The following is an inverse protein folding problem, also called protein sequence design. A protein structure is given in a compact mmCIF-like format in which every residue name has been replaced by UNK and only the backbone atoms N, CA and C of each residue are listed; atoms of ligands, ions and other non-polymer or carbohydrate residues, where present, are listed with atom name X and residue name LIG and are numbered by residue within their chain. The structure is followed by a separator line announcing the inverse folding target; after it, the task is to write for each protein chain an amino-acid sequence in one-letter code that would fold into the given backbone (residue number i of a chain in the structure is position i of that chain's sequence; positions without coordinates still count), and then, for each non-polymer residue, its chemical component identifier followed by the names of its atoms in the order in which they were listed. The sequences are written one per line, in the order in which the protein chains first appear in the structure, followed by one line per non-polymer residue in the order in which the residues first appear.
data_IF_139272756812
#
_entry.id   IF_139272756812
#
_cell.length_a   1.000
_cell.length_b   1.000
_cell.length_c   1.000
_cell.angle_alpha   90.00
_cell.angle_beta   90.00
_cell.angle_gamma   90.00
#
_symmetry.space_group_name_H-M   'P 1'
#
loop_
_entity.id
_entity.type
_entity.pdbx_description
1 polymer ?
#
# COMPACT_ATOMS: atom_id res chain seq x y z
N UNK A 1 54.75 7.68 25.72
CA UNK A 1 55.06 8.22 24.45
C UNK A 1 55.02 7.35 23.08
N UNK A 2 55.04 7.83 22.18
CA UNK A 2 54.03 7.16 21.12
C UNK A 2 54.83 6.95 19.71
N UNK A 3 54.54 5.72 18.89
CA UNK A 3 55.51 6.11 17.56
C UNK A 3 54.00 5.68 16.58
N UNK A 4 52.96 6.26 16.06
CA UNK A 4 52.01 6.65 15.23
C UNK A 4 52.63 6.07 13.79
N UNK A 5 51.95 5.09 13.05
CA UNK A 5 52.58 4.78 11.33
C UNK A 5 51.43 5.93 11.08
N UNK A 6 51.80 6.59 9.83
CA UNK A 6 51.28 7.42 8.84
C UNK A 6 50.61 6.82 8.00
N UNK A 7 49.60 6.92 7.69
CA UNK A 7 48.88 7.31 6.32
C UNK A 7 49.72 7.38 4.90
N UNK A 8 49.57 7.33 4.09
CA UNK A 8 49.16 7.59 2.43
C UNK A 8 49.07 6.68 1.28
N UNK A 9 48.37 7.06 0.76
CA UNK A 9 47.67 6.06 -0.69
C UNK A 9 47.62 7.64 -1.37
N UNK A 10 47.40 7.52 -2.67
CA UNK A 10 47.56 8.83 -3.52
C UNK A 10 46.31 8.90 -4.09
N UNK A 11 45.51 10.03 -4.29
CA UNK A 11 44.20 10.60 -4.79
C UNK A 11 44.99 11.12 -6.13
N UNK A 12 44.46 10.43 -7.25
CA UNK A 12 43.74 11.26 -8.70
C UNK A 12 43.02 11.78 -8.92
N UNK A 13 43.10 12.88 -9.70
CA UNK A 13 42.23 13.98 -9.41
C UNK A 13 41.09 13.88 -10.51
N UNK A 14 40.30 15.00 -9.56
CA UNK A 14 38.95 15.43 -10.35
C UNK A 14 39.33 16.32 -11.51
N UNK A 15 37.99 15.92 -12.60
CA UNK A 15 38.16 16.96 -13.97
C UNK A 15 36.66 17.67 -14.04
N UNK A 16 36.36 18.88 -13.59
CA UNK A 16 35.53 19.52 -14.15
C UNK A 16 34.70 19.50 -15.29
N UNK A 17 33.77 19.47 -15.28
CA UNK A 17 32.61 20.46 -16.26
C UNK A 17 32.57 21.15 -17.65
N UNK A 18 32.01 19.93 -18.32
CA UNK A 18 31.42 21.18 -19.59
C UNK A 18 29.73 20.40 -20.17
N UNK A 19 28.94 21.19 -19.66
CA UNK A 19 27.54 20.92 -20.09
C UNK A 19 27.36 21.49 -21.75
N UNK A 20 27.21 20.75 -22.64
CA UNK A 20 26.46 20.30 -23.73
C UNK A 20 25.42 20.03 -24.02
N UNK A 21 24.23 20.95 -23.88
CA UNK A 21 22.32 20.60 -24.37
C UNK A 21 23.03 20.21 -25.70
N UNK A 22 21.74 19.01 -25.70
CA UNK A 22 21.56 18.54 -27.61
C UNK A 22 21.24 19.51 -28.28
N UNK A 23 21.75 19.90 -29.20
CA UNK A 23 21.12 20.37 -30.75
C UNK A 23 20.19 19.82 -31.10
N UNK A 24 19.00 20.59 -30.89
CA UNK A 24 17.52 19.74 -31.52
C UNK A 24 17.93 20.59 -33.15
N UNK A 25 18.32 19.50 -33.94
CA UNK A 25 17.97 19.50 -35.25
C UNK A 25 16.50 19.47 -35.62
N UNK A 26 16.09 20.84 -36.16
CA UNK A 26 14.99 20.49 -36.68
C UNK A 26 14.72 20.19 -38.49
N UNK A 27 14.13 19.32 -38.61
CA UNK A 27 13.30 18.99 -39.67
C UNK A 27 12.11 19.57 -40.09
N UNK A 28 12.17 20.67 -41.05
CA UNK A 28 11.28 21.18 -42.13
C UNK A 28 10.96 19.88 -42.78
N UNK A 29 9.61 21.12 -42.68
CA UNK A 29 8.41 19.92 -43.12
C UNK A 29 8.26 19.96 -44.91
N UNK A 30 8.08 18.15 -45.22
CA UNK A 30 7.51 17.94 -46.18
C UNK A 30 6.19 18.34 -46.74
N UNK A 31 6.60 18.60 -48.47
CA UNK A 31 5.39 19.12 -48.82
C UNK A 31 4.50 18.49 -49.64
N UNK A 32 3.37 18.96 -49.58
CA UNK A 32 2.33 19.15 -49.39
C UNK A 32 2.11 18.74 -51.01
N UNK A 33 2.08 17.29 -51.77
CA UNK A 33 1.47 17.44 -53.26
C UNK A 33 -0.36 17.05 -52.97
N UNK A 34 -0.81 18.52 -53.57
CA UNK A 34 -2.12 18.76 -53.85
C UNK A 34 -2.36 17.71 -55.48
N UNK A 35 -3.96 16.98 -55.01
CA UNK A 35 -4.40 16.83 -56.64
C UNK A 35 -5.43 15.62 -55.98
N UNK A 36 -6.76 15.81 -57.34
CA UNK A 36 -8.15 16.91 -56.70
C UNK A 36 -9.09 15.99 -56.62
N UNK A 37 -9.78 17.28 -56.18
CA UNK A 37 -11.36 16.76 -55.84
C UNK A 37 -11.96 16.23 -57.52
N UNK A 38 -12.47 15.01 -56.94
CA UNK A 38 -13.38 14.04 -57.76
C UNK A 38 -14.71 13.91 -57.66
N UNK A 39 -15.34 14.91 -57.99
CA UNK A 39 -16.56 15.21 -57.75
C UNK A 39 -17.32 13.51 -58.32
N UNK A 40 -18.59 13.12 -57.45
CA UNK A 40 -19.34 12.23 -58.36
C UNK A 40 -20.40 12.46 -57.54
N UNK A 41 -21.16 13.38 -58.77
CA UNK A 41 -22.48 13.03 -58.74
C UNK A 41 -23.19 11.98 -59.31
N UNK A 42 -23.68 11.14 -58.54
CA UNK A 42 -24.29 10.18 -59.51
C UNK A 42 -25.66 9.85 -58.89
N UNK A 43 -27.19 9.83 -59.32
CA UNK A 43 -28.21 9.86 -58.81
C UNK A 43 -28.97 8.54 -58.54
N UNK A 44 -29.62 9.09 -57.52
CA UNK A 44 -31.36 8.60 -57.41
C UNK A 44 -31.96 6.85 -57.22
N UNK A 45 -32.45 6.55 -55.92
CA UNK A 45 -33.59 5.80 -55.85
C UNK A 45 -33.28 3.96 -55.74
N UNK A 46 -33.69 4.02 -54.51
CA UNK A 46 -33.86 2.58 -54.59
C UNK A 46 -33.75 1.81 -53.02
N UNK A 47 -34.94 1.60 -52.50
CA UNK A 47 -35.47 0.58 -51.73
C UNK A 47 -35.61 0.79 -50.34
N UNK A 48 -37.22 1.17 -50.22
CA UNK A 48 -38.18 1.12 -48.94
C UNK A 48 -37.82 -0.20 -48.68
N UNK A 49 -37.04 -0.50 -47.49
CA UNK A 49 -36.71 -1.66 -46.84
C UNK A 49 -36.87 -1.03 -45.53
N UNK A 50 -38.21 -0.85 -44.75
CA UNK A 50 -37.99 -0.21 -43.59
C UNK A 50 -37.48 -2.01 -42.68
N UNK A 51 -36.55 -1.77 -42.22
CA UNK A 51 -35.91 -2.70 -41.42
C UNK A 51 -36.70 -2.16 -40.13
N UNK A 52 -38.01 -2.49 -39.87
CA UNK A 52 -38.11 -3.31 -37.84
C UNK A 52 -36.57 -3.58 -37.66
N UNK A 53 -35.75 -2.70 -36.72
CA UNK A 53 -34.68 -3.01 -36.18
C UNK A 53 -35.16 -3.39 -34.81
N UNK A 54 -34.80 -4.87 -34.68
CA UNK A 54 -35.43 -5.47 -33.53
C UNK A 54 -34.14 -5.11 -32.72
N UNK A 55 -34.70 -4.14 -31.73
CA UNK A 55 -33.34 -3.93 -30.98
C UNK A 55 -33.74 -5.00 -29.72
N UNK A 56 -32.53 -5.59 -29.54
CA UNK A 56 -32.44 -6.68 -28.73
C UNK A 56 -32.42 -6.12 -27.02
N UNK A 57 -33.55 -5.62 -26.38
CA UNK A 57 -33.32 -5.01 -24.89
C UNK A 57 -32.29 -6.02 -24.12
N UNK A 58 -31.50 -5.87 -24.43
CA UNK A 58 -30.24 -6.87 -23.67
C UNK A 58 -30.58 -6.36 -21.77
N UNK A 59 -31.82 -5.94 -21.44
CA UNK A 59 -32.13 -5.67 -20.12
C UNK A 59 -30.89 -4.70 -19.66
N UNK A 60 -29.85 -4.35 -19.96
CA UNK A 60 -28.83 -3.42 -19.40
C UNK A 60 -29.48 -2.11 -19.35
N UNK A 61 -30.52 -1.67 -19.53
CA UNK A 61 -31.29 -0.22 -19.16
C UNK A 61 -31.61 -0.29 -17.40
N UNK A 62 -29.98 -0.72 -17.13
CA UNK A 62 -29.87 0.38 -15.64
C UNK A 62 -29.62 1.62 -15.67
N UNK A 63 -31.02 1.94 -15.92
CA UNK A 63 -30.95 3.44 -15.16
C UNK A 63 -30.28 3.68 -13.90
N UNK A 64 -29.54 4.53 -13.83
CA UNK A 64 -28.47 5.07 -13.07
C UNK A 64 -28.75 4.52 -11.81
N UNK A 65 -27.96 3.14 -11.39
CA UNK A 65 -27.82 2.31 -10.71
C UNK A 65 -26.94 3.44 -9.85
N UNK A 66 -27.67 4.06 -8.65
CA UNK A 66 -26.55 4.58 -7.87
C UNK A 66 -26.04 3.68 -6.97
N UNK A 67 -24.93 2.99 -7.87
CA UNK A 67 -24.01 1.79 -6.45
C UNK A 67 -23.69 2.49 -5.16
N UNK A 68 -24.40 2.27 -4.34
CA UNK A 68 -24.19 2.84 -2.99
C UNK A 68 -22.73 2.62 -2.60
N UNK A 69 -21.83 3.67 -2.99
CA UNK A 69 -20.22 3.66 -3.13
C UNK A 69 -20.24 3.12 -1.66
N UNK A 70 -20.00 1.71 -1.15
CA UNK A 70 -19.39 1.58 -0.06
C UNK A 70 -17.98 2.08 0.14
N UNK A 71 -18.05 3.03 0.62
CA UNK A 71 -16.91 3.85 1.34
C UNK A 71 -16.09 3.49 1.68
N UNK A 72 -15.25 2.48 1.68
CA UNK A 72 -14.41 1.61 2.02
C UNK A 72 -13.05 2.59 2.98
N UNK A 73 -13.15 2.28 4.50
CA UNK A 73 -12.66 3.56 5.61
C UNK A 73 -11.88 3.62 5.01
N UNK A 74 -10.94 4.83 4.79
CA UNK A 74 -9.85 5.69 4.63
C UNK A 74 -8.80 4.76 5.73
N UNK A 75 -7.51 4.42 5.19
CA UNK A 75 -6.40 4.03 6.12
C UNK A 75 -6.00 5.18 6.80
N UNK A 76 -6.13 5.03 8.38
CA UNK A 76 -5.56 6.41 9.51
C UNK A 76 -4.11 6.27 9.84
N UNK A 77 -3.11 7.22 8.81
CA UNK A 77 -1.92 6.91 9.31
C UNK A 77 -1.40 8.38 10.14
N UNK A 78 -0.65 7.65 11.31
CA UNK A 78 -0.22 8.48 12.30
C UNK A 78 1.10 8.42 12.62
N UNK A 79 1.74 9.40 12.99
CA UNK A 79 3.05 9.67 12.95
C UNK A 79 3.55 9.87 14.96
N UNK A 80 3.81 8.83 15.15
CA UNK A 80 4.75 9.23 16.40
C UNK A 80 6.04 10.28 16.54
N UNK A 81 5.69 11.25 17.21
CA UNK A 81 6.50 11.91 17.33
C UNK A 81 8.29 11.31 17.39
N UNK A 82 9.21 11.51 16.28
CA UNK A 82 10.18 10.70 15.49
C UNK A 82 11.48 10.26 16.60
N UNK A 83 10.43 9.31 17.91
CA UNK A 83 11.08 9.18 18.87
C UNK A 83 11.48 8.08 19.08
N UNK A 84 13.07 6.85 18.93
CA UNK A 84 13.30 5.79 18.37
C UNK A 84 13.45 4.40 19.28
N UNK A 85 13.19 5.36 20.66
CA UNK A 85 13.52 4.28 21.54
C UNK A 85 12.07 4.18 22.39
N UNK A 86 12.21 2.74 22.38
CA UNK A 86 11.25 2.11 23.06
C UNK A 86 10.06 2.99 24.38
N UNK A 87 8.93 3.25 24.67
CA UNK A 87 8.42 3.63 25.63
C UNK A 87 8.04 2.19 26.60
N UNK A 88 7.92 2.85 27.83
CA UNK A 88 8.00 1.76 29.19
C UNK A 88 6.24 1.22 29.07
N UNK A 89 6.09 0.12 30.01
CA UNK A 89 5.31 -1.13 29.80
C UNK A 89 4.14 0.16 30.21
N UNK A 90 4.13 0.90 30.78
CA UNK A 90 2.97 1.92 31.70
C UNK A 90 2.92 3.21 30.54
N UNK A 91 3.28 3.12 30.02
CA UNK A 91 3.26 4.08 28.71
C UNK A 91 2.97 3.45 27.48
N UNK A 92 2.58 2.17 27.38
CA UNK A 92 2.56 1.60 26.12
C UNK A 92 0.82 1.90 25.65
N UNK A 93 0.29 1.85 26.56
CA UNK A 93 -1.34 1.88 26.36
C UNK A 93 -1.20 3.32 25.92
N UNK A 94 -0.92 4.53 26.40
CA UNK A 94 -1.62 5.36 26.04
C UNK A 94 -0.27 5.62 24.36
N UNK A 95 0.79 5.09 24.47
CA UNK A 95 1.32 5.04 22.87
C UNK A 95 0.34 4.41 21.86
N UNK A 96 0.19 3.07 22.54
CA UNK A 96 -1.14 2.36 21.29
C UNK A 96 -2.25 3.50 20.75
N UNK A 97 -2.78 4.42 21.95
CA UNK A 97 -4.04 4.64 21.85
C UNK A 97 -3.79 5.81 20.61
N UNK A 98 -2.74 6.98 20.79
CA UNK A 98 -2.02 7.61 20.18
C UNK A 98 -1.92 7.05 18.36
N UNK A 99 -0.91 5.69 18.60
CA UNK A 99 -0.36 5.55 17.03
C UNK A 99 -1.53 4.74 16.38
N UNK A 100 -2.35 3.42 17.09
CA UNK A 100 -3.80 2.82 16.66
C UNK A 100 -4.86 3.32 17.01
N UNK A 101 -5.54 5.07 16.73
CA UNK A 101 -6.74 5.36 17.23
C UNK A 101 -7.50 4.22 17.02
N UNK A 102 -8.63 4.45 17.47
CA UNK A 102 -9.87 4.05 17.06
C UNK A 102 -10.74 4.79 15.92
N UNK A 103 -11.18 3.90 15.48
CA UNK A 103 -11.22 4.35 14.05
C UNK A 103 -13.26 3.68 13.47
N UNK A 104 -13.80 3.11 14.59
CA UNK A 104 -15.29 3.33 14.72
C UNK A 104 -15.64 1.81 13.89
N UNK A 105 -14.69 1.32 13.60
CA UNK A 105 -14.92 -0.49 13.26
C UNK A 105 -14.68 -1.03 13.98
N UNK A 106 -15.26 -2.26 14.15
CA UNK A 106 -15.77 -3.45 14.87
C UNK A 106 -13.84 -3.99 15.44
N UNK A 107 -13.16 -3.81 16.25
CA UNK A 107 -12.20 -4.62 16.47
C UNK A 107 -12.62 -5.96 16.71
N UNK A 108 -11.69 -6.68 16.22
CA UNK A 108 -12.19 -8.44 16.67
C UNK A 108 -10.72 -9.14 17.45
N UNK A 109 -9.44 -8.35 17.05
CA UNK A 109 -8.08 -8.65 18.26
C UNK A 109 -7.23 -7.26 18.37
N UNK A 110 -6.78 -7.78 18.66
CA UNK A 110 -5.68 -6.44 19.64
C UNK A 110 -4.51 -6.90 20.18
N UNK A 111 -2.95 -6.60 20.00
CA UNK A 111 -2.26 -6.82 21.02
C UNK A 111 -1.08 -5.92 20.79
N UNK A 112 -0.28 -5.53 22.04
CA UNK A 112 0.81 -4.50 21.79
C UNK A 112 1.78 -5.13 23.00
N UNK A 113 3.10 -4.83 23.05
CA UNK A 113 4.05 -5.10 23.87
C UNK A 113 5.32 -4.41 23.29
N UNK A 114 6.83 -5.07 24.24
CA UNK A 114 8.00 -4.77 24.25
C UNK A 114 8.81 -6.11 23.59
N UNK A 115 9.27 -6.07 22.63
CA UNK A 115 10.69 -6.84 22.46
C UNK A 115 11.95 -6.73 22.50
N UNK A 116 12.56 -7.29 23.39
CA UNK A 116 13.85 -7.15 23.41
C UNK A 116 14.79 -7.10 22.56
N UNK A 117 15.85 -6.79 22.58
CA UNK A 117 16.82 -6.72 21.44
C UNK A 117 17.37 -7.93 20.50
N UNK A 118 17.08 -8.61 19.42
CA UNK A 118 17.10 -10.17 18.98
C UNK A 118 15.75 -10.83 19.48
N UNK A 119 15.14 -10.61 19.99
CA UNK A 119 14.22 -11.38 20.64
C UNK A 119 12.89 -11.36 19.31
N UNK A 120 12.16 -12.27 19.21
CA UNK A 120 10.85 -12.96 18.94
C UNK A 120 9.86 -13.24 19.55
N UNK A 121 8.71 -12.34 19.06
CA UNK A 121 7.72 -12.93 19.62
C UNK A 121 6.72 -13.14 18.97
N UNK A 122 5.80 -14.10 19.50
CA UNK A 122 4.54 -14.57 18.76
C UNK A 122 3.11 -14.96 19.50
N UNK A 123 2.18 -14.52 18.92
CA UNK A 123 0.94 -14.37 19.57
C UNK A 123 0.02 -14.51 18.69
N UNK A 124 -1.33 -15.95 19.07
CA UNK A 124 -1.73 -15.85 18.76
C UNK A 124 -3.44 -15.64 18.69
N UNK A 125 -3.79 -14.52 17.56
CA UNK A 125 -5.51 -13.98 17.66
C UNK A 125 -6.17 -15.39 18.06
N UNK A 126 -7.38 -15.15 18.79
CA UNK A 126 -8.65 -15.62 18.53
C UNK A 126 -9.07 -16.09 17.33
N UNK A 127 -10.09 -17.43 16.89
CA UNK A 127 -10.74 -17.71 15.71
C UNK A 127 -11.14 -16.67 15.53
N UNK A 128 -11.14 -16.23 14.01
CA UNK A 128 -11.97 -14.79 13.16
C UNK A 128 -12.70 -15.68 11.81
N UNK A 129 -14.35 -15.13 11.82
CA UNK A 129 -14.71 -15.77 10.87
C UNK A 129 -14.56 -15.16 9.37
N UNK A 130 -15.46 -15.86 8.24
CA UNK A 130 -14.80 -15.77 7.38
C UNK A 130 -14.85 -14.09 7.00
N UNK A 131 -14.11 -13.28 6.37
CA UNK A 131 -14.07 -11.75 5.90
C UNK A 131 -13.10 -10.92 5.46
N UNK A 132 -13.46 -9.90 5.11
CA UNK A 132 -12.41 -8.98 4.85
C UNK A 132 -11.93 -8.10 6.15
N UNK A 133 -11.02 -7.64 6.53
CA UNK A 133 -9.92 -7.26 7.66
C UNK A 133 -8.87 -6.12 7.56
N UNK A 134 -9.31 -5.38 8.32
CA UNK A 134 -8.10 -4.06 8.34
C UNK A 134 -7.12 -4.16 9.13
N UNK A 135 -5.87 -4.96 9.01
CA UNK A 135 -4.91 -5.18 9.75
C UNK A 135 -3.84 -3.51 10.54
N UNK A 136 -4.12 -3.02 11.08
CA UNK A 136 -3.04 -1.76 11.14
C UNK A 136 -2.32 -2.39 12.14
N UNK A 137 -0.68 -2.01 11.90
CA UNK A 137 0.40 -2.35 12.49
C UNK A 137 1.31 -1.24 13.00
N UNK A 138 1.89 -1.14 14.18
CA UNK A 138 2.88 0.19 14.81
C UNK A 138 3.98 -0.76 15.04
N UNK A 139 4.92 0.20 14.92
CA UNK A 139 6.10 -0.16 16.06
C UNK A 139 7.05 1.31 16.19
N UNK A 140 7.54 0.97 17.58
CA UNK A 140 8.92 1.99 18.46
C UNK A 140 10.33 1.78 18.26
N UNK A 141 10.67 1.89 17.62
CA UNK A 141 12.45 1.39 17.54
C UNK A 141 13.43 1.55 16.42
N UNK A 142 14.56 1.69 17.29
CA UNK A 142 16.25 2.58 16.79
C UNK A 142 15.89 1.88 15.26
N UNK A 143 15.70 0.43 14.92
CA UNK A 143 15.93 -0.76 13.54
C UNK A 143 14.27 -0.67 13.12
N UNK A 144 14.39 -1.23 12.26
CA UNK A 144 13.14 -1.80 11.49
C UNK A 144 12.45 -3.06 12.63
N UNK A 145 11.87 -3.46 12.23
CA UNK A 145 10.62 -4.22 12.94
C UNK A 145 9.91 -5.00 11.73
N UNK A 146 10.36 -6.22 12.00
CA UNK A 146 9.84 -7.51 11.02
C UNK A 146 8.34 -8.02 11.48
N UNK A 147 7.47 -7.57 10.66
CA UNK A 147 5.94 -8.30 11.21
C UNK A 147 5.47 -9.39 10.13
N UNK A 148 5.27 -10.61 10.73
CA UNK A 148 4.47 -11.57 10.20
C UNK A 148 3.34 -12.59 10.63
N UNK A 149 2.44 -11.92 9.90
CA UNK A 149 1.08 -12.57 10.06
C UNK A 149 0.77 -13.87 8.88
N UNK A 150 0.47 -14.83 9.46
CA UNK A 150 0.29 -16.08 8.67
C UNK A 150 -1.06 -16.82 8.99
N UNK A 151 -2.18 -17.61 8.24
CA UNK A 151 -2.91 -18.68 8.95
C UNK A 151 -1.70 -19.74 8.97
N UNK A 152 -2.55 -21.02 9.39
CA UNK A 152 -1.68 -22.38 9.21
C UNK A 152 -1.60 -22.83 7.86
N UNK A 153 -2.17 -22.20 6.79
CA UNK A 153 -1.78 -22.16 5.47
C UNK A 153 -0.83 -20.91 4.39
N UNK A 154 -1.10 -20.20 4.88
CA UNK A 154 -0.52 -18.46 3.94
C UNK A 154 -0.06 -17.62 4.95
N UNK A 155 0.95 -17.30 4.62
CA UNK A 155 1.41 -16.31 4.79
C UNK A 155 0.80 -14.99 4.63
N UNK A 156 0.34 -13.97 5.43
CA UNK A 156 -1.21 -12.80 4.59
C UNK A 156 -0.17 -11.63 4.88
N UNK A 157 1.01 -11.97 5.79
CA UNK A 157 1.46 -10.25 5.91
C UNK A 157 3.20 -10.65 5.56
N UNK A 158 4.07 -9.90 5.30
CA UNK A 158 5.58 -10.20 5.80
C UNK A 158 5.97 -9.03 5.75
N UNK A 159 6.38 -8.22 6.25
CA UNK A 159 7.04 -6.65 5.85
C UNK A 159 7.89 -6.44 7.24
N UNK A 160 9.38 -5.28 6.93
CA UNK A 160 10.03 -4.60 7.65
C UNK A 160 9.10 -3.32 8.07
N UNK A 161 8.54 -3.03 8.84
CA UNK A 161 8.16 -1.80 9.40
C UNK A 161 8.82 -1.02 9.45
N UNK A 162 8.81 0.43 8.89
CA UNK A 162 10.03 1.55 9.30
C UNK A 162 8.85 2.09 10.79
N UNK A 163 9.42 1.81 11.53
CA UNK A 163 9.18 2.29 13.41
C UNK A 163 8.69 3.81 12.70
N UNK A 164 7.97 4.73 14.01
CA UNK A 164 7.40 5.86 14.29
C UNK A 164 6.61 6.64 13.32
N UNK A 165 5.77 5.77 12.23
CA UNK A 165 4.44 5.44 11.08
C UNK A 165 4.00 4.17 11.32
N UNK A 166 2.34 4.00 11.47
CA UNK A 166 1.61 2.98 11.48
C UNK A 166 1.49 2.68 9.70
N UNK A 167 1.15 1.35 9.52
CA UNK A 167 0.97 0.69 8.04
C UNK A 167 -0.05 -0.20 8.81
N UNK A 168 -1.30 -0.04 7.51
CA UNK A 168 -2.10 -0.64 7.21
C UNK A 168 -2.39 -1.86 6.12
N UNK A 169 -3.17 -2.62 6.45
CA UNK A 169 -3.31 -3.67 5.04
C UNK A 169 -4.31 -4.22 4.85
N UNK A 170 -5.18 -4.95 3.70
CA UNK A 170 -6.06 -5.52 3.99
C UNK A 170 -6.06 -6.31 3.82
N UNK A 171 -6.66 -7.65 4.88
CA UNK A 171 -6.85 -9.31 4.57
C UNK A 171 -7.66 -9.72 4.35
N UNK A 172 -7.72 -11.03 3.31
CA UNK A 172 -9.22 -11.92 3.60
C UNK A 172 -9.00 -13.16 4.05
N UNK A 173 -10.09 -13.56 4.68
CA UNK A 173 -9.87 -14.68 5.51
C UNK A 173 -11.15 -15.40 4.87
N UNK A 174 -10.97 -16.75 4.32
CA UNK A 174 -11.96 -17.35 3.55
C UNK A 174 -12.96 -18.37 4.46
N UNK A 175 -12.17 -18.63 5.62
CA UNK A 175 -13.10 -19.25 6.15
C UNK A 175 -12.30 -19.04 8.20
N UNK A 176 -13.42 -19.51 8.55
CA UNK A 176 -12.94 -19.69 10.68
C UNK A 176 -11.34 -19.64 10.52
N UNK A 177 -10.57 -18.62 11.15
CA UNK A 177 -9.12 -18.48 10.94
C UNK A 177 -8.50 -17.97 12.38
N UNK A 178 -7.50 -19.14 13.07
CA UNK A 178 -6.84 -17.83 13.73
C UNK A 178 -5.42 -17.83 13.12
N UNK A 179 -4.59 -16.61 13.61
CA UNK A 179 -4.03 -15.67 13.04
C UNK A 179 -2.42 -15.55 14.26
N UNK A 180 -1.33 -15.80 13.41
CA UNK A 180 -0.07 -15.96 14.48
C UNK A 180 0.69 -15.08 13.81
N UNK A 181 0.84 -14.38 14.81
CA UNK A 181 1.34 -12.77 14.62
C UNK A 181 2.91 -12.85 15.62
N UNK A 182 3.84 -12.89 14.38
CA UNK A 182 4.86 -12.61 14.91
C UNK A 182 5.62 -11.42 14.89
N UNK A 183 6.55 -11.09 15.46
CA UNK A 183 7.25 -9.77 15.69
C UNK A 183 8.59 -10.06 16.02
N UNK A 184 10.11 -10.02 15.02
CA UNK A 184 11.02 -9.85 15.00
C UNK A 184 12.06 -8.01 15.46
N UNK A 185 12.36 -7.89 16.37
CA UNK A 185 13.11 -6.93 16.72
C UNK A 185 14.43 -7.16 16.78
N UNK A 186 15.30 -6.31 16.04
CA UNK A 186 16.76 -6.01 15.82
C UNK A 186 17.72 -5.75 16.92
N UNK A 187 16.73 -4.44 17.59
CA UNK A 187 17.15 -3.36 18.55
C UNK A 187 15.56 -3.93 19.84
N UNK A 188 15.75 -3.52 20.98
CA UNK A 188 14.43 -3.12 21.67
C UNK A 188 13.40 -2.35 20.66
N UNK A 189 12.28 -2.69 21.05
CA UNK A 189 11.21 -2.07 20.46
C UNK A 189 9.73 -2.31 20.93
N UNK A 190 8.98 -1.70 20.96
CA UNK A 190 7.10 -1.26 21.31
C UNK A 190 6.88 -2.19 19.71
N UNK A 191 5.68 -2.78 19.93
CA UNK A 191 4.96 -3.02 18.98
C UNK A 191 3.53 -3.11 19.43
N UNK A 192 2.59 -3.15 17.98
CA UNK A 192 1.40 -3.18 18.52
C UNK A 192 0.45 -3.51 16.82
N UNK A 193 -0.78 -4.37 17.27
CA UNK A 193 -1.09 -4.30 16.08
C UNK A 193 -3.34 -3.87 16.52
N UNK A 194 -3.86 -3.88 15.65
CA UNK A 194 -5.23 -4.05 15.89
C UNK A 194 -5.63 -4.44 14.43
N UNK A 195 -7.11 -5.27 14.60
CA UNK A 195 -7.48 -6.06 13.58
C UNK A 195 -8.85 -5.47 13.64
N UNK A 196 -9.31 -4.93 12.60
CA UNK A 196 -10.60 -4.54 12.46
C UNK A 196 -11.52 -5.59 11.31
N UNK A 197 -12.96 -6.00 11.93
CA UNK A 197 -13.74 -6.44 10.79
C UNK A 197 -14.26 -5.31 9.56
N UNK A 198 -14.20 -5.34 8.52
CA UNK A 198 -14.21 -4.45 6.94
C UNK A 198 -15.96 -4.98 6.65
N UNK A 199 -15.65 -6.45 6.45
CA UNK A 199 -16.64 -7.01 5.76
C UNK A 199 -16.77 -8.59 6.21
N UNK A 200 -18.09 -9.19 6.38
CA UNK A 200 -17.86 -10.76 7.00
C UNK A 200 -18.86 -10.91 7.88
N UNK A 201 -18.76 -12.74 7.88
CA UNK A 201 -19.81 -12.90 8.44
C UNK A 201 -19.46 -12.84 10.13
N UNK A 202 -20.72 -12.97 10.82
CA UNK A 202 -20.05 -12.19 12.60
C UNK A 202 -19.58 -13.52 12.94
#
# INVERSE_FOLDING_TARGET
MPSVRKFSAPHPPRAQSATTVPARTARAPLAGKGRPAVVIVALAAGMLLGGCEYTYDDGRNLGPVEADATRAPRPVFTRDPLQKDPVSEAELGSWVARTLPDTGQRVVASGAGLAAAGEVRTETTPALGAGTYALALACRSQRRVTFTVRSETLTLVDLGLRCGINRENVIYLSAETALDIRVEARTGANYAYRLRLLSGQP
#
